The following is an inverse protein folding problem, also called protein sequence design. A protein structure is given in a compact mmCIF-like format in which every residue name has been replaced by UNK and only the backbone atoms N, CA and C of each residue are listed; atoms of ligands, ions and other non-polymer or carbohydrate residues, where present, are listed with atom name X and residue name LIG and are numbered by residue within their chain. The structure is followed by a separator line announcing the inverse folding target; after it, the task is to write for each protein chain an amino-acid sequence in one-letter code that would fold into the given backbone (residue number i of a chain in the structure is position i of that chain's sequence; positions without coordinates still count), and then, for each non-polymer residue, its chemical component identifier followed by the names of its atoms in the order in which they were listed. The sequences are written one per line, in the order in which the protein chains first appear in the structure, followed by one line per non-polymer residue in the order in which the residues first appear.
data_IF_645181776456
#
_entry.id   IF_645181776456
#
_cell.length_a   1.000
_cell.length_b   1.000
_cell.length_c   1.000
_cell.angle_alpha   90.00
_cell.angle_beta   90.00
_cell.angle_gamma   90.00
#
_symmetry.space_group_name_H-M   'P 1'
#
loop_
_entity.id
_entity.type
_entity.pdbx_description
1 polymer ?
#
# COMPACT_ATOMS: atom_id res chain seq x y z
N UNK A 1 103.93 -28.52 58.68
CA UNK A 1 103.30 -28.74 57.40
C UNK A 1 101.61 -28.65 58.19
N UNK A 2 101.22 -27.85 57.94
CA UNK A 2 99.51 -27.31 58.04
C UNK A 2 98.78 -27.94 56.82
N UNK A 3 97.83 -28.32 57.40
CA UNK A 3 96.78 -28.97 56.24
C UNK A 3 95.32 -28.56 56.80
N UNK A 4 94.94 -27.41 56.51
CA UNK A 4 93.13 -26.41 56.57
C UNK A 4 92.05 -27.91 56.57
N UNK A 5 91.34 -27.78 57.06
CA UNK A 5 90.07 -28.38 56.88
C UNK A 5 88.65 -27.51 56.96
N UNK A 6 88.23 -27.14 56.14
CA UNK A 6 86.94 -26.30 55.87
C UNK A 6 85.43 -27.15 55.65
N UNK A 7 85.06 -26.57 56.53
CA UNK A 7 83.45 -26.78 57.10
C UNK A 7 82.39 -26.72 55.89
N UNK A 8 81.50 -27.82 55.87
CA UNK A 8 80.64 -28.10 55.06
C UNK A 8 78.99 -27.41 55.14
N UNK A 9 78.19 -26.60 55.04
CA UNK A 9 77.46 -26.38 55.98
C UNK A 9 75.97 -27.15 55.58
N UNK A 10 74.60 -27.53 56.11
CA UNK A 10 73.95 -28.37 55.94
C UNK A 10 73.03 -27.71 55.20
N UNK A 11 72.12 -28.92 54.63
CA UNK A 11 70.87 -28.95 53.65
C UNK A 11 69.28 -28.00 54.54
N UNK A 12 68.87 -26.77 53.17
CA UNK A 12 67.98 -26.23 53.49
C UNK A 12 66.61 -26.89 52.93
N UNK A 13 65.80 -27.61 54.02
CA UNK A 13 64.43 -27.79 53.18
C UNK A 13 63.70 -26.59 52.60
N UNK A 14 63.29 -26.84 51.65
CA UNK A 14 62.13 -25.76 51.01
C UNK A 14 60.99 -26.65 50.85
N UNK A 15 60.48 -26.72 51.38
CA UNK A 15 58.85 -27.28 50.42
C UNK A 15 58.08 -25.88 50.50
N UNK A 16 58.03 -25.58 49.40
CA UNK A 16 57.09 -24.36 48.76
C UNK A 16 55.64 -24.79 47.86
N UNK A 17 54.86 -25.27 48.28
CA UNK A 17 53.60 -25.14 48.03
C UNK A 17 53.52 -23.90 46.83
N UNK A 18 53.18 -24.71 45.71
CA UNK A 18 52.90 -24.23 44.48
C UNK A 18 51.61 -24.13 44.36
N UNK A 19 50.77 -23.22 44.69
CA UNK A 19 49.44 -22.75 44.20
C UNK A 19 49.42 -22.28 43.34
N UNK A 20 49.57 -22.32 42.00
CA UNK A 20 49.84 -21.39 40.96
C UNK A 20 48.82 -20.63 40.90
N UNK A 21 49.39 -19.22 40.36
CA UNK A 21 48.51 -17.93 39.91
C UNK A 21 47.85 -18.55 38.84
N UNK A 22 47.97 -19.61 38.02
CA UNK A 22 47.70 -20.07 37.12
C UNK A 22 45.85 -20.88 37.32
N UNK A 23 45.26 -21.58 38.24
CA UNK A 23 44.70 -21.20 38.79
C UNK A 23 43.22 -20.47 38.77
N UNK A 24 44.17 -19.19 39.70
CA UNK A 24 43.54 -17.97 40.02
C UNK A 24 42.78 -16.86 38.43
N UNK A 25 43.56 -17.72 37.59
CA UNK A 25 43.39 -16.80 36.30
C UNK A 25 42.61 -17.53 34.87
N UNK A 26 42.63 -18.68 35.54
CA UNK A 26 41.56 -19.77 35.02
C UNK A 26 39.83 -19.82 35.78
N UNK A 27 40.15 -19.65 36.82
CA UNK A 27 38.80 -19.21 37.30
C UNK A 27 38.23 -18.16 37.18
N UNK A 28 38.71 -16.81 36.94
CA UNK A 28 38.56 -15.21 36.56
C UNK A 28 37.88 -15.06 35.03
N UNK A 29 38.68 -15.90 34.45
CA UNK A 29 38.38 -16.42 32.81
C UNK A 29 37.00 -16.98 32.57
N UNK A 30 36.63 -18.13 33.35
CA UNK A 30 35.55 -19.04 33.27
C UNK A 30 34.15 -18.09 33.57
N UNK A 31 34.40 -17.37 34.58
CA UNK A 31 32.99 -16.47 34.99
C UNK A 31 32.98 -15.38 34.11
N UNK A 32 33.97 -14.52 33.51
CA UNK A 32 33.98 -13.55 32.53
C UNK A 32 33.42 -14.16 31.02
N UNK A 33 34.09 -15.27 30.74
CA UNK A 33 33.45 -16.36 29.86
C UNK A 33 32.19 -16.63 29.99
N UNK A 34 31.68 -16.56 30.97
CA UNK A 34 29.91 -16.72 31.27
C UNK A 34 29.30 -15.36 31.03
N UNK A 35 29.10 -14.27 31.35
CA UNK A 35 28.84 -12.97 31.48
C UNK A 35 28.95 -12.54 30.01
N UNK A 36 29.97 -12.67 29.02
CA UNK A 36 30.39 -12.73 27.58
C UNK A 36 28.83 -13.35 26.96
N UNK A 37 28.61 -14.64 27.28
CA UNK A 37 27.58 -15.47 26.76
C UNK A 37 26.62 -15.29 27.04
N UNK A 38 25.64 -14.51 28.47
CA UNK A 38 24.95 -13.93 28.96
C UNK A 38 24.69 -12.90 28.28
N UNK A 39 25.48 -11.83 27.90
CA UNK A 39 25.63 -10.77 26.67
C UNK A 39 25.18 -10.92 25.93
N UNK A 40 25.89 -12.05 24.55
CA UNK A 40 25.43 -12.55 23.60
C UNK A 40 24.47 -13.05 23.91
N UNK A 41 23.72 -13.94 24.02
CA UNK A 41 22.33 -14.41 24.86
C UNK A 41 21.47 -13.54 24.83
N UNK A 42 21.83 -12.43 25.51
CA UNK A 42 20.23 -11.64 25.54
C UNK A 42 20.78 -10.24 24.19
N UNK A 43 21.96 -10.10 23.47
CA UNK A 43 22.05 -9.40 22.37
C UNK A 43 21.06 -10.41 20.99
N UNK A 44 21.22 -11.80 20.93
CA UNK A 44 20.43 -12.68 20.10
C UNK A 44 19.13 -12.58 20.50
N UNK A 45 18.73 -12.40 21.74
CA UNK A 45 17.19 -12.35 21.93
C UNK A 45 16.52 -11.26 21.46
N UNK A 46 17.43 -10.04 22.33
CA UNK A 46 17.40 -8.85 21.56
C UNK A 46 16.98 -8.74 20.11
N UNK A 47 18.35 -8.97 19.19
CA UNK A 47 18.15 -9.20 17.43
C UNK A 47 16.53 -9.70 17.27
N UNK A 48 16.16 -11.05 17.78
CA UNK A 48 15.08 -12.30 17.77
C UNK A 48 13.90 -11.28 18.14
N UNK A 49 13.41 -10.57 19.08
CA UNK A 49 12.38 -9.76 19.44
C UNK A 49 12.20 -8.85 18.54
N UNK A 50 13.08 -8.17 18.22
CA UNK A 50 13.35 -6.75 16.96
C UNK A 50 13.11 -7.38 15.50
N UNK A 51 13.51 -8.73 15.41
CA UNK A 51 12.86 -9.68 14.55
C UNK A 51 11.53 -10.16 14.86
N UNK A 52 11.11 -10.45 15.40
CA UNK A 52 9.30 -10.98 15.97
C UNK A 52 8.45 -9.68 15.84
N UNK A 53 9.20 -9.08 16.35
CA UNK A 53 8.41 -7.32 15.94
C UNK A 53 8.18 -7.09 14.94
N UNK A 54 6.72 -7.44 14.37
CA UNK A 54 6.06 -6.99 13.14
C UNK A 54 7.01 -6.45 12.27
N UNK A 55 7.33 -6.84 11.58
CA UNK A 55 8.09 -6.13 10.06
C UNK A 55 7.02 -4.80 9.61
N UNK A 56 6.12 -4.63 9.46
CA UNK A 56 5.42 -3.38 9.12
C UNK A 56 5.64 -2.97 10.19
N UNK A 57 5.29 -2.82 11.69
CA UNK A 57 5.74 -1.73 12.55
C UNK A 57 6.79 -1.19 12.47
N UNK A 58 8.30 -2.02 12.72
CA UNK A 58 9.41 -1.57 12.57
C UNK A 58 9.86 -0.69 10.79
N UNK A 59 8.95 -1.07 9.99
CA UNK A 59 9.07 -0.29 8.99
C UNK A 59 7.98 0.85 8.59
N UNK A 60 6.95 1.30 9.40
CA UNK A 60 6.10 2.21 9.56
C UNK A 60 6.72 3.23 10.54
N UNK A 61 7.57 2.86 11.37
CA UNK A 61 8.37 3.62 12.37
C UNK A 61 9.73 4.26 11.42
N UNK A 62 10.49 3.27 10.96
CA UNK A 62 11.61 4.21 10.21
C UNK A 62 10.62 4.52 8.91
N UNK A 63 9.83 4.59 8.27
CA UNK A 63 9.10 5.38 7.10
C UNK A 63 8.70 6.77 7.77
N UNK A 64 8.24 6.61 9.21
CA UNK A 64 7.63 7.68 9.92
C UNK A 64 9.18 8.68 10.03
N UNK A 65 9.75 8.18 10.40
CA UNK A 65 11.15 8.96 10.76
C UNK A 65 12.29 9.43 9.83
N UNK A 66 12.61 8.82 8.19
CA UNK A 66 13.12 9.01 7.49
C UNK A 66 12.30 9.97 6.21
N UNK A 67 10.80 9.69 6.63
CA UNK A 67 10.39 10.19 5.28
C UNK A 67 8.84 10.39 5.74
N UNK A 68 9.11 11.37 6.67
CA UNK A 68 7.67 11.73 7.05
C UNK A 68 6.31 12.30 6.53
N UNK A 69 6.91 13.02 5.62
CA UNK A 69 6.11 13.62 4.35
C UNK A 69 5.12 12.40 3.61
N UNK A 70 5.86 11.75 3.26
CA UNK A 70 5.57 10.32 2.13
C UNK A 70 4.69 9.58 3.62
N UNK A 71 4.14 9.42 4.47
CA UNK A 71 3.73 8.36 5.40
C UNK A 71 2.71 9.27 6.19
N UNK A 72 2.55 10.86 5.84
CA UNK A 72 1.66 11.43 6.23
C UNK A 72 -0.04 11.37 5.06
N UNK A 73 1.30 11.83 4.08
CA UNK A 73 0.58 11.96 2.93
C UNK A 73 -0.50 10.62 2.56
N UNK A 74 -0.05 9.09 2.73
CA UNK A 74 -0.12 7.81 3.05
C UNK A 74 -1.09 7.87 3.68
N UNK A 75 -1.11 8.18 5.20
CA UNK A 75 -2.37 7.95 5.81
C UNK A 75 -3.30 8.80 5.23
N UNK A 76 -3.07 9.49 5.29
CA UNK A 76 -4.52 10.74 4.56
C UNK A 76 -4.89 10.13 3.52
N UNK A 77 -4.26 9.70 2.90
CA UNK A 77 -4.99 8.70 1.33
C UNK A 77 -5.69 7.49 1.83
N UNK A 78 -4.95 6.79 2.77
CA UNK A 78 -5.66 5.62 2.91
C UNK A 78 -6.73 6.35 4.24
N UNK A 79 -6.97 6.99 4.71
CA UNK A 79 -8.12 7.50 5.47
C UNK A 79 -9.17 8.17 4.64
N UNK A 80 -8.90 8.72 3.87
CA UNK A 80 -9.93 8.68 3.20
C UNK A 80 -10.51 7.66 1.57
N UNK A 81 -9.59 6.87 1.66
CA UNK A 81 -10.13 5.78 0.70
C UNK A 81 -11.11 5.32 0.59
N UNK A 82 -11.24 4.45 2.13
CA UNK A 82 -12.83 4.01 2.93
C UNK A 82 -14.10 4.44 2.37
N UNK A 83 -14.46 5.90 2.72
CA UNK A 83 -15.37 6.99 2.06
C UNK A 83 -15.72 6.72 0.90
N UNK A 84 -14.29 7.19 -0.06
CA UNK A 84 -14.70 6.80 -1.65
C UNK A 84 -15.17 5.41 -2.13
N UNK A 85 -14.35 4.65 -1.49
CA UNK A 85 -15.06 3.09 -2.41
C UNK A 85 -16.32 3.01 -1.53
N UNK A 86 -17.13 3.61 -0.76
CA UNK A 86 -18.14 3.32 0.26
C UNK A 86 -18.95 3.49 -0.97
N UNK A 87 -19.10 5.24 -1.85
CA UNK A 87 -19.48 6.01 -2.18
C UNK A 87 -19.77 4.74 -4.18
N UNK A 88 -18.33 4.91 -4.44
CA UNK A 88 -18.22 3.93 -5.34
C UNK A 88 -18.67 2.74 -5.60
N UNK A 89 -18.85 1.77 -5.21
CA UNK A 89 -19.46 0.48 -4.18
C UNK A 89 -21.22 0.75 -4.46
N UNK A 90 -21.76 1.69 -3.83
CA UNK A 90 -23.17 1.70 -3.65
C UNK A 90 -23.40 2.36 -5.16
N UNK A 91 -22.77 2.98 -5.96
CA UNK A 91 -22.77 3.42 -7.07
C UNK A 91 -23.24 2.24 -8.18
N UNK A 92 -22.35 1.48 -8.41
CA UNK A 92 -22.06 -0.10 -8.44
C UNK A 92 -23.43 -0.85 -8.79
N UNK A 93 -24.06 -0.31 -7.47
CA UNK A 93 -25.30 -1.94 -6.78
C UNK A 93 -26.64 -1.13 -7.37
N UNK A 94 -26.63 0.08 -7.94
CA UNK A 94 -27.70 1.14 -8.21
C UNK A 94 -28.32 0.77 -9.86
N UNK A 95 -29.53 0.86 -9.59
CA UNK A 95 -30.21 0.72 -11.30
C UNK A 95 -29.73 2.36 -11.65
N UNK A 96 -29.96 3.36 -10.97
CA UNK A 96 -30.04 4.17 -11.39
C UNK A 96 -30.04 5.22 -9.83
N UNK A 97 -29.19 6.63 -10.68
CA UNK A 97 -28.56 7.33 -9.47
C UNK A 97 -30.03 8.52 -9.37
N UNK A 98 -30.99 8.40 -10.03
CA UNK A 98 -32.54 9.11 -9.93
C UNK A 98 -33.57 8.65 -9.29
N UNK A 99 -33.46 7.09 -8.83
CA UNK A 99 -34.34 6.30 -7.48
C UNK A 99 -33.85 6.74 -6.23
N UNK A 100 -34.14 8.01 -5.90
CA UNK A 100 -34.21 8.29 -3.81
C UNK A 100 -35.02 7.75 -3.26
N UNK A 101 -35.55 6.84 -3.39
CA UNK A 101 -36.28 5.69 -2.80
C UNK A 101 -35.57 4.70 -1.88
N UNK A 102 -34.18 4.40 -2.48
CA UNK A 102 -32.78 3.37 -1.45
C UNK A 102 -32.05 4.29 -1.15
N UNK A 103 -31.35 3.65 -0.55
CA UNK A 103 -30.30 3.87 0.75
C UNK A 103 -29.52 4.38 -0.02
N UNK A 104 -29.01 3.40 -0.72
CA UNK A 104 -27.75 3.53 -1.40
C UNK A 104 -27.74 4.96 -2.50
N UNK A 105 -28.89 5.34 -3.21
CA UNK A 105 -28.86 6.21 -3.89
C UNK A 105 -28.94 8.07 -2.56
N UNK A 106 -29.72 8.06 -1.11
CA UNK A 106 -29.58 8.74 -0.57
C UNK A 106 -28.30 8.79 0.10
N UNK A 107 -27.35 8.21 0.11
CA UNK A 107 -26.47 7.67 1.00
C UNK A 107 -25.20 8.76 0.02
N UNK A 108 -25.26 8.10 -1.69
CA UNK A 108 -24.64 9.09 -2.50
C UNK A 108 -24.97 10.29 -2.35
N UNK A 109 -25.87 10.81 -2.73
CA UNK A 109 -26.31 12.68 -3.09
C UNK A 109 -25.74 12.76 -1.28
N UNK A 110 -26.03 12.66 -0.71
CA UNK A 110 -25.63 13.07 0.80
C UNK A 110 -24.18 13.73 0.40
N UNK A 111 -23.44 12.13 0.49
CA UNK A 111 -21.83 12.72 0.85
C UNK A 111 -21.06 12.79 -0.17
N UNK A 112 -21.26 12.59 -1.66
CA UNK A 112 -20.38 12.51 -2.93
C UNK A 112 -20.14 14.04 -2.85
N UNK A 113 -20.66 14.76 -2.65
CA UNK A 113 -19.83 16.09 -2.55
C UNK A 113 -18.51 16.49 -1.52
N UNK A 114 -19.10 16.03 -0.10
CA UNK A 114 -18.24 16.19 0.67
C UNK A 114 -16.69 14.97 0.09
N UNK A 115 -16.80 14.00 0.02
CA UNK A 115 -15.63 13.01 -0.24
C UNK A 115 -15.16 13.96 -1.44
N UNK A 116 -15.98 13.66 -2.33
CA UNK A 116 -15.01 13.97 -3.87
C UNK A 116 -14.16 15.58 -3.56
N UNK A 117 -14.49 16.32 -2.74
CA UNK A 117 -13.59 17.38 -2.25
C UNK A 117 -12.73 17.14 -1.26
N UNK A 118 -12.78 16.28 -0.57
CA UNK A 118 -11.63 15.80 0.42
C UNK A 118 -10.64 14.91 -0.33
N UNK A 119 -11.47 14.15 -1.29
CA UNK A 119 -9.97 13.11 -1.43
C UNK A 119 -9.51 13.63 -2.81
N UNK A 120 -10.01 14.62 -4.01
CA UNK A 120 -8.94 15.37 -4.87
C UNK A 120 -8.65 16.35 -4.35
N UNK A 121 -8.82 16.89 -3.11
CA UNK A 121 -7.34 17.71 -2.57
C UNK A 121 -6.01 17.27 -1.77
N UNK A 122 -6.12 15.91 -1.96
CA UNK A 122 -5.15 14.74 -1.02
C UNK A 122 -3.65 15.31 -1.78
N UNK A 123 -2.52 16.04 -1.37
CA UNK A 123 -1.69 16.27 -1.55
C UNK A 123 -0.62 14.68 -1.82
N UNK A 124 -0.63 14.03 -2.87
CA UNK A 124 -0.04 13.19 -2.94
C UNK A 124 1.27 12.79 -4.18
N UNK A 125 2.24 13.98 -4.11
CA UNK A 125 3.17 14.20 -5.04
C UNK A 125 4.69 13.32 -4.36
N UNK A 126 4.29 12.79 -3.19
CA UNK A 126 5.31 12.11 -2.49
C UNK A 126 4.91 10.82 -2.50
N UNK A 127 3.96 10.06 -3.04
CA UNK A 127 3.84 8.81 -2.94
C UNK A 127 4.06 7.78 -4.41
N UNK A 128 4.40 6.38 -4.51
CA UNK A 128 4.98 5.99 -5.43
C UNK A 128 3.46 5.86 -6.70
N UNK A 129 4.44 5.46 -7.49
CA UNK A 129 3.36 5.48 -9.24
C UNK A 129 2.11 5.14 -9.28
N UNK A 130 2.16 3.92 -8.24
CA UNK A 130 0.75 2.73 -8.34
C UNK A 130 -0.42 3.76 -7.29
N UNK A 131 -0.08 4.18 -6.49
CA UNK A 131 -0.84 5.13 -5.62
C UNK A 131 -1.92 6.00 -6.31
N UNK A 132 -0.56 6.95 -6.82
CA UNK A 132 -1.08 8.29 -7.95
C UNK A 132 -1.83 7.65 -8.80
N UNK A 133 -1.45 6.47 -9.78
CA UNK A 133 -2.71 6.15 -10.41
C UNK A 133 -3.61 5.74 -9.91
N UNK A 134 -3.89 5.04 -8.98
CA UNK A 134 -4.96 4.37 -7.90
C UNK A 134 -6.18 5.76 -7.76
N UNK A 135 -5.56 6.54 -6.93
CA UNK A 135 -5.85 8.00 -6.77
C UNK A 135 -6.36 8.36 -7.93
N UNK A 136 -5.75 9.34 -8.90
CA UNK A 136 -6.19 9.27 -10.04
C UNK A 136 -7.52 8.66 -10.84
N UNK A 137 -7.73 7.09 -10.47
CA UNK A 137 -8.72 6.59 -11.37
C UNK A 137 -9.71 6.24 -10.12
N UNK A 138 -9.75 6.69 -9.06
CA UNK A 138 -11.06 6.68 -7.97
C UNK A 138 -11.47 7.96 -7.90
N UNK A 139 -10.89 9.50 -8.70
CA UNK A 139 -11.08 10.95 -8.31
C UNK A 139 -11.93 10.23 -10.27
N UNK A 140 -11.52 9.87 -10.60
CA UNK A 140 -12.46 10.03 -12.08
C UNK A 140 -13.94 9.17 -11.84
N UNK A 141 -13.76 7.95 -10.84
CA UNK A 141 -15.43 7.74 -10.71
C UNK A 141 -16.04 8.32 -10.08
N UNK A 142 -15.20 9.17 -8.84
CA UNK A 142 -16.21 10.35 -8.36
C UNK A 142 -16.75 11.00 -9.09
N UNK A 143 -15.60 11.85 -10.26
CA UNK A 143 -16.68 12.77 -11.18
C UNK A 143 -17.25 11.85 -12.32
N UNK A 144 -17.26 10.63 -12.62
CA UNK A 144 -18.14 10.06 -13.57
C UNK A 144 -19.42 10.34 -12.50
N UNK A 145 -19.75 9.71 -11.04
CA UNK A 145 -20.81 9.61 -10.50
C UNK A 145 -21.50 10.96 -10.19
N UNK A 146 -21.05 12.14 -10.19
CA UNK A 146 -21.22 13.61 -10.11
C UNK A 146 -21.87 13.83 -11.68
N UNK A 147 -21.09 13.41 -12.54
CA UNK A 147 -21.72 13.41 -13.91
C UNK A 147 -22.96 12.75 -13.84
N UNK A 148 -23.19 11.41 -13.41
CA UNK A 148 -24.45 10.86 -13.70
C UNK A 148 -25.68 11.51 -12.71
N UNK A 149 -25.35 12.49 -11.85
CA UNK A 149 -26.59 12.78 -10.38
C UNK A 149 -26.53 13.84 -11.48
N UNK A 150 -25.80 14.90 -12.40
CA UNK A 150 -25.94 16.27 -12.58
C UNK A 150 -26.28 16.64 -14.46
N UNK A 151 -25.45 15.79 -15.09
CA UNK A 151 -25.22 15.48 -16.51
C UNK A 151 -24.42 16.96 -17.00
N UNK A 152 -23.72 17.62 -16.17
CA UNK A 152 -23.17 18.64 -16.28
C UNK A 152 -21.56 18.17 -16.72
N UNK A 153 -21.41 18.77 -18.30
CA UNK A 153 -20.35 17.88 -18.82
C UNK A 153 -18.49 18.52 -17.87
N UNK A 154 -18.43 18.93 -17.59
CA UNK A 154 -17.49 19.55 -16.77
C UNK A 154 -17.02 18.27 -16.33
N UNK A 155 -17.99 17.85 -15.41
CA UNK A 155 -17.30 16.35 -14.62
C UNK A 155 -16.97 15.28 -15.20
N UNK A 156 -17.60 14.89 -16.61
CA UNK A 156 -17.25 14.24 -17.66
C UNK A 156 -16.22 14.22 -18.09
N UNK A 157 -15.54 15.59 -18.27
CA UNK A 157 -14.07 16.10 -18.80
C UNK A 157 -13.10 16.07 -17.86
N UNK A 158 -13.74 16.16 -16.47
CA UNK A 158 -12.83 16.10 -15.44
C UNK A 158 -12.39 14.69 -15.00
N UNK A 159 -13.30 13.92 -15.25
CA UNK A 159 -13.15 12.15 -15.03
C UNK A 159 -12.41 12.02 -16.03
N UNK A 160 -12.60 12.22 -17.54
CA UNK A 160 -11.32 11.64 -18.62
C UNK A 160 -9.83 12.15 -18.21
N UNK A 161 -9.86 13.89 -18.11
CA UNK A 161 -8.67 13.82 -17.63
C UNK A 161 -7.72 13.04 -17.05
N UNK A 162 -8.54 13.15 -15.51
CA UNK A 162 -8.23 12.20 -14.42
C UNK A 162 -7.81 10.49 -15.22
N UNK A 163 -8.58 9.64 -16.67
CA UNK A 163 -8.44 8.13 -16.62
C UNK A 163 -7.37 8.65 -17.60
N UNK A 164 -7.16 9.75 -18.22
CA UNK A 164 -5.97 10.17 -18.91
C UNK A 164 -4.22 9.91 -18.10
N UNK A 165 -4.47 10.57 -17.29
CA UNK A 165 -3.46 11.09 -16.22
C UNK A 165 -3.06 9.43 -15.67
N UNK A 166 -4.28 8.55 -15.09
CA UNK A 166 -3.95 7.46 -14.54
C UNK A 166 -3.11 5.97 -16.22
N UNK A 167 -4.01 6.30 -17.00
CA UNK A 167 -3.40 5.56 -18.31
C UNK A 167 -1.86 6.00 -18.44
N UNK A 168 -1.62 7.21 -18.33
CA UNK A 168 -0.45 7.92 -18.62
C UNK A 168 0.73 6.61 -17.63
N UNK A 169 0.27 7.20 -16.26
CA UNK A 169 0.79 6.78 -14.97
C UNK A 169 0.91 4.96 -15.35
N UNK A 170 -0.06 3.93 -15.30
CA UNK A 170 -0.03 2.73 -15.88
C UNK A 170 0.22 2.20 -17.10
N UNK A 171 0.51 2.79 -18.13
CA UNK A 171 2.08 2.65 -19.70
C UNK A 171 2.81 2.52 -19.17
N UNK A 172 3.36 3.26 -17.98
CA UNK A 172 5.02 3.14 -17.33
C UNK A 172 5.27 2.04 -16.42
N UNK A 173 4.71 0.65 -16.95
CA UNK A 173 4.58 -0.25 -16.07
C UNK A 173 6.09 -1.12 -16.24
N UNK A 174 7.38 -0.37 -16.97
CA UNK A 174 8.33 -1.01 -17.43
C UNK A 174 9.22 0.00 -16.08
N UNK A 175 9.17 0.65 -15.66
CA UNK A 175 9.13 1.65 -14.61
C UNK A 175 8.91 1.44 -13.15
N UNK A 176 7.97 0.65 -13.13
CA UNK A 176 7.33 0.42 -12.08
C UNK A 176 8.44 -0.38 -10.86
N UNK A 177 8.57 -0.25 -9.97
CA UNK A 177 8.68 -1.45 -8.52
C UNK A 177 8.06 -3.03 -8.87
N UNK A 178 8.35 -3.84 -8.77
CA UNK A 178 7.86 -5.09 -8.43
C UNK A 178 6.29 -4.69 -7.22
N UNK A 179 6.55 -4.36 -6.15
CA UNK A 179 5.63 -4.03 -5.48
C UNK A 179 4.78 -2.58 -5.94
N UNK A 180 4.48 -1.79 -6.65
CA UNK A 180 3.79 -1.19 -7.58
C UNK A 180 3.13 -2.02 -8.38
N UNK A 181 3.80 -2.79 -9.21
CA UNK A 181 2.68 -3.99 -9.97
C UNK A 181 2.07 -4.46 -9.65
N UNK A 182 2.55 -5.29 -8.20
CA UNK A 182 1.83 -6.23 -7.40
C UNK A 182 0.49 -5.12 -6.83
N UNK A 183 0.86 -4.17 -6.36
CA UNK A 183 -0.20 -3.27 -5.97
C UNK A 183 -1.40 -2.89 -6.84
N UNK A 184 -0.92 -2.42 -8.23
CA UNK A 184 -2.01 -2.15 -9.30
C UNK A 184 -2.71 -3.26 -9.58
N UNK A 185 -2.25 -4.85 -9.82
CA UNK A 185 -2.69 -5.91 -10.15
C UNK A 185 -3.28 -6.50 -9.27
N UNK A 186 -3.37 -6.15 -7.94
CA UNK A 186 -4.65 -6.52 -6.37
C UNK A 186 -5.81 -5.70 -6.64
N UNK A 187 -5.24 -4.75 -7.22
CA UNK A 187 -6.64 -3.63 -7.67
C UNK A 187 -7.72 -3.97 -9.06
N UNK A 188 -6.82 -5.06 -9.91
CA UNK A 188 -7.25 -5.05 -11.24
C UNK A 188 -7.46 -3.89 -12.03
N UNK A 189 -6.18 -2.97 -11.73
CA UNK A 189 -6.37 -1.17 -11.80
C UNK A 189 -6.70 -1.35 -13.44
N UNK A 190 -6.17 -1.88 -14.60
CA UNK A 190 -6.35 -1.94 -15.93
C UNK A 190 -7.72 -2.69 -16.53
N UNK A 191 -8.43 -3.61 -15.69
CA UNK A 191 -10.01 -3.92 -15.96
C UNK A 191 -10.79 -2.50 -15.29
N UNK A 192 -10.51 -1.99 -14.13
CA UNK A 192 -11.03 -1.28 -13.60
C UNK A 192 -11.06 0.11 -14.29
N UNK A 193 -9.82 0.85 -15.44
CA UNK A 193 -9.46 1.75 -15.87
C UNK A 193 -10.50 1.76 -17.01
N UNK A 194 -10.72 0.54 -17.57
CA UNK A 194 -11.25 0.38 -19.18
C UNK A 194 -12.79 0.19 -18.48
N UNK A 195 -13.21 -0.39 -17.08
CA UNK A 195 -14.48 -0.16 -17.05
C UNK A 195 -14.74 1.61 -16.34
N UNK A 196 -13.91 2.46 -16.12
CA UNK A 196 -14.68 3.31 -15.66
C UNK A 196 -14.53 4.39 -16.84
N UNK A 197 -14.12 3.92 -17.94
CA UNK A 197 -14.04 5.03 -19.23
C UNK A 197 -15.34 4.36 -20.16
N UNK A 198 -15.42 3.15 -20.04
CA UNK A 198 -16.45 2.53 -20.59
C UNK A 198 -17.99 3.22 -19.62
N UNK A 199 -17.92 3.28 -18.50
CA UNK A 199 -18.87 4.18 -17.94
C UNK A 199 -19.00 5.43 -18.20
N UNK A 200 -17.89 6.43 -18.31
CA UNK A 200 -18.05 7.78 -18.92
C UNK A 200 -18.32 7.91 -20.28
N UNK A 201 -18.32 6.88 -21.00
CA UNK A 201 -18.62 7.33 -22.27
C UNK A 201 -20.01 6.50 -22.36
N UNK A 202 -20.31 5.69 -21.49
CA UNK A 202 -21.94 5.12 -21.85
C UNK A 202 -23.07 6.29 -21.34
N UNK A 203 -22.33 6.69 -20.06
CA UNK A 203 -23.46 7.94 -19.50
C UNK A 203 -23.23 9.20 -20.83
N UNK A 204 -21.93 9.57 -20.93
CA UNK A 204 -22.08 10.81 -22.32
C UNK A 204 -22.91 10.38 -23.62
N UNK A 205 -22.81 8.69 -23.72
CA UNK A 205 -24.24 8.55 -25.07
C UNK A 205 -25.16 8.53 -24.88
N UNK A 206 -25.81 8.21 -23.49
CA UNK A 206 -27.19 8.46 -23.09
C UNK A 206 -27.27 9.54 -23.05
N UNK A 207 -26.63 10.54 -22.31
CA UNK A 207 -27.19 12.27 -22.18
C UNK A 207 -27.02 12.44 -23.72
N UNK A 208 -27.30 11.99 -24.81
CA UNK A 208 -27.21 12.42 -26.15
C UNK A 208 -25.76 12.83 -26.81
N UNK A 209 -24.90 12.88 -26.35
CA UNK A 209 -23.72 13.05 -26.82
C UNK A 209 -22.84 11.61 -27.53
N UNK A 210 -23.02 11.72 -28.90
CA UNK A 210 -22.72 10.21 -29.99
C UNK A 210 -21.27 10.55 -29.97
N UNK A 211 -20.42 11.30 -29.90
CA UNK A 211 -19.15 11.62 -30.02
C UNK A 211 -18.25 10.47 -30.03
N UNK A 212 -18.61 10.10 -28.72
CA UNK A 212 -17.55 9.01 -28.01
C UNK A 212 -18.55 7.51 -28.60
N UNK A 213 -19.39 7.39 -29.13
CA UNK A 213 -20.45 5.87 -29.21
C UNK A 213 -19.42 4.96 -29.74
N UNK A 214 -18.83 5.52 -30.86
CA UNK A 214 -18.17 4.15 -31.56
C UNK A 214 -16.60 3.98 -30.91
N UNK A 215 -15.97 4.74 -30.20
CA UNK A 215 -15.20 3.97 -29.18
C UNK A 215 -15.45 3.50 -28.02
N UNK A 216 -16.16 3.67 -26.97
CA UNK A 216 -16.85 3.31 -26.24
C UNK A 216 -17.74 1.78 -26.80
N UNK A 217 -18.32 1.51 -28.00
CA UNK A 217 -18.55 0.47 -28.37
C UNK A 217 -17.29 -0.77 -28.75
N UNK A 218 -16.41 -0.29 -29.51
CA UNK A 218 -15.36 -1.05 -29.06
C UNK A 218 -14.48 -1.48 -27.89
N UNK A 219 -14.51 -0.32 -26.77
CA UNK A 219 -14.22 -0.89 -25.76
C UNK A 219 -15.33 -2.24 -25.24
N UNK A 220 -16.33 -2.14 -25.24
CA UNK A 220 -17.30 -3.07 -25.05
C UNK A 220 -17.40 -4.40 -25.92
N UNK A 221 -16.56 -4.13 -26.97
CA UNK A 221 -16.44 -5.91 -27.79
C UNK A 221 -15.40 -6.29 -27.36
N UNK A 222 -13.84 -5.13 -26.89
CA UNK A 222 -12.82 -5.75 -26.41
C UNK A 222 -13.08 -6.74 -25.05
N UNK A 223 -14.00 -6.20 -24.07
CA UNK A 223 -14.37 -6.46 -22.85
C UNK A 223 -15.36 -7.84 -22.67
N UNK A 224 -15.64 -8.86 -23.81
CA UNK A 224 -16.09 -9.58 -24.16
C UNK A 224 -17.75 -9.18 -24.97
N UNK A 225 -18.26 -7.87 -24.86
CA UNK A 225 -20.12 -7.90 -25.81
C UNK A 225 -20.74 -7.77 -24.55
N UNK A 226 -22.31 -7.99 -24.74
CA UNK A 226 -22.90 -7.91 -23.80
C UNK A 226 -23.19 -8.86 -22.93
N UNK A 227 -22.70 -10.15 -23.56
CA UNK A 227 -22.52 -11.38 -22.41
C UNK A 227 -21.54 -11.21 -21.01
N UNK A 228 -20.40 -10.51 -21.29
CA UNK A 228 -19.97 -9.76 -20.03
C UNK A 228 -20.32 -8.88 -19.22
N UNK A 229 -21.33 -7.98 -19.38
CA UNK A 229 -21.95 -7.33 -18.97
C UNK A 229 -23.28 -7.78 -18.30
N UNK A 230 -23.37 -8.86 -18.49
CA UNK A 230 -24.33 -9.79 -17.88
C UNK A 230 -24.19 -10.64 -17.15
N UNK A 231 -22.76 -11.21 -16.80
CA UNK A 231 -22.17 -11.79 -15.79
C UNK A 231 -21.37 -11.49 -14.63
N UNK A 232 -20.79 -10.29 -15.55
CA UNK A 232 -20.58 -8.94 -14.18
C UNK A 232 -21.58 -8.48 -13.36
N UNK A 233 -22.88 -8.59 -13.88
CA UNK A 233 -24.20 -7.86 -12.94
C UNK A 233 -24.09 -6.65 -13.16
N UNK A 234 -23.86 -6.03 -14.63
CA UNK A 234 -24.11 -4.40 -14.77
C UNK A 234 -25.70 -3.86 -14.16
N UNK A 235 -25.64 -2.95 -13.07
CA UNK A 235 -27.16 -3.06 -12.36
C UNK A 235 -27.19 -1.65 -13.06
N UNK A 236 -26.56 -0.52 -13.89
CA UNK A 236 -27.00 0.69 -14.00
C UNK A 236 -27.43 0.63 -15.82
N UNK A 237 -28.81 1.05 -15.72
CA UNK A 237 -29.48 1.25 -16.84
C UNK A 237 -29.42 2.16 -17.78
N UNK A 238 -29.15 3.16 -17.67
CA UNK A 238 -28.60 4.41 -18.72
C UNK A 238 -27.43 3.87 -19.41
N UNK A 239 -26.73 3.10 -18.14
CA UNK A 239 -25.34 2.14 -18.95
C UNK A 239 -25.39 1.19 -20.31
N UNK A 240 -26.34 0.57 -19.58
CA UNK A 240 -27.03 -0.78 -20.52
C UNK A 240 -27.67 -0.39 -21.80
N UNK A 241 -28.41 0.89 -21.57
CA UNK A 241 -29.02 0.95 -22.61
C UNK A 241 -28.36 1.91 -24.09
N UNK A 242 -27.37 2.83 -23.17
CA UNK A 242 -26.34 3.46 -24.40
C UNK A 242 -25.52 2.23 -24.68
N UNK A 243 -25.19 0.97 -24.11
CA UNK A 243 -24.22 -0.27 -24.31
C UNK A 243 -24.56 -1.05 -25.85
N UNK A 244 -26.08 -1.13 -25.93
CA UNK A 244 -27.21 -1.93 -26.83
C UNK A 244 -27.40 -3.00 -25.96
N UNK A 245 -27.29 -3.31 -24.61
CA UNK A 245 -27.14 -4.75 -23.64
C UNK A 245 -28.24 -4.95 -22.80
N UNK A 246 -29.34 -5.31 -24.05
CA UNK A 246 -30.62 -6.64 -22.96
C UNK A 246 -30.40 -7.36 -21.85
#
# INVERSE_FOLDING_TARGET
MTGRRDESPPPGNQDQNQFGWSDLIILKGKESMKYLFILLMVLILCGFTLYVIDNDAIKDLYTKVTDSEKHEQYQKLSSQFTPVQSIIQKWNLISSIDDTHTEHVKHIRKNILNVKNLYQNLKIDKLGQANIAIWNLNVAKLNIIMYDLTSEDQHYIDAMAHINEAKKVGKKAPDLSVKELNALMRVRFYHNLTWTELAAYSLRTYNGKHDVKQIMMKIRNAMGGCSFFRSEGLAHTKMKDALECE
#
